data_IF_485930022762
#
_entry.id   IF_485930022762
#
_cell.length_a   1.000
_cell.length_b   1.000
_cell.length_c   1.000
_cell.angle_alpha   90.00
_cell.angle_beta   90.00
_cell.angle_gamma   90.00
#
_symmetry.space_group_name_H-M   'P 1'
#
loop_
_entity.id
_entity.type
_entity.pdbx_description
1 polymer ?
#
# COMPACT_ATOMS: atom_id res chain seq x y z
N UNK A 1 1.41 -5.67 22.11
CA UNK A 1 2.68 -4.75 21.05
C UNK A 1 2.52 -6.07 19.51
N UNK A 2 3.01 -7.17 19.74
CA UNK A 2 3.29 -7.52 18.49
C UNK A 2 2.54 -7.85 17.18
N UNK A 3 1.02 -7.75 17.66
CA UNK A 3 0.05 -7.75 16.47
C UNK A 3 -0.25 -6.34 15.77
N UNK A 4 -0.30 -5.61 16.70
CA UNK A 4 0.19 -4.38 16.42
C UNK A 4 0.74 -4.21 14.66
N UNK A 5 2.31 -4.55 15.16
CA UNK A 5 3.36 -4.52 14.37
C UNK A 5 3.25 -5.18 13.12
N UNK A 6 2.71 -6.20 13.33
CA UNK A 6 2.48 -7.68 11.92
C UNK A 6 1.49 -7.04 11.82
N UNK A 7 0.36 -6.25 12.19
CA UNK A 7 -0.87 -5.49 11.10
C UNK A 7 -0.55 -4.15 10.36
N UNK A 8 0.65 -3.39 11.22
CA UNK A 8 1.15 -2.46 10.41
C UNK A 8 1.93 -3.20 8.62
N UNK A 9 2.29 -3.89 9.26
CA UNK A 9 3.58 -4.53 8.26
C UNK A 9 2.61 -4.86 7.09
N UNK A 10 1.52 -5.51 7.21
CA UNK A 10 0.78 -6.73 6.57
C UNK A 10 -0.18 -5.56 5.71
N UNK A 11 -0.63 -4.13 6.82
CA UNK A 11 -1.55 -2.93 5.75
C UNK A 11 -0.73 -2.87 4.67
N UNK A 12 -0.09 -2.15 5.10
CA UNK A 12 1.29 -1.42 3.90
C UNK A 12 1.64 -2.23 2.73
N UNK A 13 1.87 -3.65 3.18
CA UNK A 13 2.18 -4.52 2.05
C UNK A 13 1.06 -5.29 0.98
N UNK A 14 -0.47 -5.18 1.77
CA UNK A 14 -1.44 -4.92 1.16
C UNK A 14 -1.82 -3.97 0.00
N UNK A 15 -1.18 -2.72 0.60
CA UNK A 15 -1.41 -1.53 -0.45
C UNK A 15 -0.23 -1.74 -1.68
N UNK A 16 0.56 -2.10 -1.50
CA UNK A 16 1.74 -2.55 -2.40
C UNK A 16 1.01 -3.26 -3.49
N UNK A 17 0.84 -4.40 -2.88
CA UNK A 17 0.41 -5.50 -4.07
C UNK A 17 -1.40 -5.47 -4.48
N UNK A 18 -1.83 -4.54 -3.74
CA UNK A 18 -3.01 -3.98 -4.71
C UNK A 18 -2.77 -2.98 -5.62
N UNK A 19 -1.63 -1.94 -5.71
CA UNK A 19 -1.38 -1.25 -6.59
C UNK A 19 -0.68 -2.28 -7.54
N UNK A 20 0.02 -3.22 -7.57
CA UNK A 20 0.94 -3.84 -8.70
C UNK A 20 -0.73 -4.69 -9.36
N UNK A 21 -1.08 -5.55 -8.52
CA UNK A 21 -2.19 -6.02 -9.29
C UNK A 21 -3.31 -4.98 -10.35
N UNK A 22 -3.55 -3.45 -9.92
CA UNK A 22 -4.26 -3.15 -10.39
C UNK A 22 -3.60 -2.42 -11.51
N UNK A 23 -1.99 -2.23 -11.55
CA UNK A 23 -1.60 -1.81 -12.71
C UNK A 23 -1.25 -2.81 -13.45
N UNK A 24 -0.69 -3.74 -13.74
CA UNK A 24 -1.55 -5.35 -14.23
C UNK A 24 -2.34 -5.08 -14.84
N UNK A 25 -3.56 -4.99 -14.54
CA UNK A 25 -4.91 -5.41 -15.25
C UNK A 25 -5.15 -3.74 -16.20
N UNK A 26 -4.61 -3.17 -15.77
CA UNK A 26 -4.15 -1.39 -16.46
C UNK A 26 -3.78 -1.47 -17.47
N UNK A 27 -2.60 -2.05 -17.60
CA UNK A 27 -1.21 -2.30 -18.70
C UNK A 27 -2.43 -3.61 -19.63
N UNK A 28 -2.62 -4.16 -18.78
CA UNK A 28 -3.19 -5.69 -19.55
C UNK A 28 -4.58 -4.85 -20.71
N UNK A 29 -5.14 -4.23 -20.09
CA UNK A 29 -6.20 -3.50 -20.69
C UNK A 29 -6.19 -2.99 -21.89
N UNK A 30 -4.70 -2.51 -22.11
CA UNK A 30 -4.69 -1.93 -23.12
C UNK A 30 -5.42 -0.55 -23.90
N UNK A 31 -5.23 0.04 -25.11
CA UNK A 31 -5.68 1.60 -25.07
C UNK A 31 -7.34 1.38 -24.60
N UNK A 32 -7.87 0.68 -25.28
CA UNK A 32 -9.52 0.86 -24.52
C UNK A 32 -9.82 1.07 -23.06
N UNK A 33 -8.83 1.15 -22.07
CA UNK A 33 -8.42 1.51 -20.77
C UNK A 33 -8.51 3.27 -20.78
N UNK A 34 -8.02 3.97 -21.75
CA UNK A 34 -7.46 5.07 -21.38
C UNK A 34 -8.31 6.11 -21.58
N UNK A 35 -9.85 6.00 -22.29
CA UNK A 35 -10.94 6.35 -22.57
C UNK A 35 -11.72 7.05 -20.77
N UNK A 36 -12.00 8.18 -21.12
CA UNK A 36 -12.69 8.94 -19.61
C UNK A 36 -14.10 8.10 -19.87
N UNK A 37 -14.51 7.66 -18.46
CA UNK A 37 -15.41 6.95 -18.01
C UNK A 37 -15.54 5.67 -18.31
N UNK A 38 -14.53 5.11 -18.71
CA UNK A 38 -13.95 3.11 -18.61
C UNK A 38 -13.80 3.24 -16.70
N UNK A 39 -14.22 2.54 -16.17
CA UNK A 39 -13.58 1.97 -14.65
C UNK A 39 -12.08 1.57 -14.73
N UNK A 40 -11.64 0.94 -15.44
CA UNK A 40 -9.99 0.62 -15.43
C UNK A 40 -9.37 2.35 -15.09
N UNK A 41 -9.46 2.86 -16.10
CA UNK A 41 -8.41 4.58 -15.20
C UNK A 41 -8.74 5.07 -14.30
N UNK A 42 -10.20 4.82 -14.19
CA UNK A 42 -10.51 5.26 -12.88
C UNK A 42 -9.95 4.60 -11.50
N UNK A 43 -10.64 3.59 -11.49
CA UNK A 43 -9.86 2.42 -10.70
C UNK A 43 -8.02 2.74 -10.65
N UNK A 44 -7.26 2.87 -11.25
CA UNK A 44 -5.83 3.26 -11.57
C UNK A 44 -5.53 4.33 -10.62
N UNK A 45 -6.20 5.41 -10.97
CA UNK A 45 -6.00 7.06 -10.65
C UNK A 45 -6.20 7.10 -9.18
N UNK A 46 -7.34 6.53 -9.09
CA UNK A 46 -8.07 6.77 -7.15
C UNK A 46 -7.15 5.54 -6.54
N UNK A 47 -6.59 4.55 -6.89
CA UNK A 47 -5.89 3.76 -6.29
C UNK A 47 -4.60 4.24 -5.90
N UNK A 48 -3.86 4.70 -7.07
CA UNK A 48 -2.28 5.94 -6.82
C UNK A 48 -2.48 6.88 -5.69
N UNK A 49 -3.95 7.32 -6.07
CA UNK A 49 -4.41 8.99 -4.83
C UNK A 49 -4.56 8.49 -3.98
N UNK A 50 -5.06 7.28 -3.76
CA UNK A 50 -5.14 6.80 -2.22
C UNK A 50 -3.53 6.44 -1.10
N UNK A 51 -2.65 5.53 -2.39
CA UNK A 51 -1.37 5.23 -1.92
C UNK A 51 -0.62 6.72 -1.94
N UNK A 52 -0.89 7.57 -1.68
CA UNK A 52 0.07 8.63 -1.19
C UNK A 52 -0.35 9.20 0.18
N UNK A 53 -1.22 8.92 1.10
CA UNK A 53 -1.63 8.92 2.28
C UNK A 53 -0.48 8.42 3.34
N UNK A 54 -0.13 8.94 4.14
CA UNK A 54 1.17 8.92 4.93
C UNK A 54 0.96 7.66 5.90
N UNK A 55 -0.52 7.33 5.67
CA UNK A 55 -0.49 5.67 6.30
C UNK A 55 0.00 4.40 5.71
N UNK A 56 0.19 4.64 4.24
CA UNK A 56 0.40 3.74 3.15
C UNK A 56 2.11 3.79 3.12
N UNK A 57 2.55 4.66 3.74
CA UNK A 57 4.55 4.50 3.67
C UNK A 57 4.87 2.88 4.02
N UNK A 58 5.33 2.49 3.44
CA UNK A 58 6.12 1.04 3.16
C UNK A 58 7.64 0.95 4.48
N UNK A 59 8.49 1.93 4.00
CA UNK A 59 9.36 2.23 4.72
C UNK A 59 9.24 2.36 6.23
N UNK A 60 8.37 3.23 6.39
CA UNK A 60 8.41 3.37 7.83
C UNK A 60 7.95 2.41 8.81
N UNK A 61 6.63 1.95 8.30
CA UNK A 61 5.72 0.46 8.53
C UNK A 61 6.67 -0.61 9.07
N UNK A 62 7.70 -0.91 7.78
CA UNK A 62 8.92 -1.91 7.96
C UNK A 62 9.86 -2.28 8.51
N UNK A 63 9.91 -0.79 9.39
CA UNK A 63 10.95 -0.28 9.67
C UNK A 63 10.61 -0.17 11.15
N UNK A 64 9.56 0.21 11.68
CA UNK A 64 8.89 -0.05 12.87
C UNK A 64 8.92 -1.91 13.24
N UNK A 65 8.37 -2.34 12.31
CA UNK A 65 8.20 -3.44 12.24
C UNK A 65 9.77 -4.22 12.73
N UNK A 66 10.69 -4.03 12.30
CA UNK A 66 12.05 -4.67 12.20
C UNK A 66 12.58 -4.82 13.67
N UNK A 67 12.05 -3.17 13.74
CA UNK A 67 12.23 -2.64 15.21
C UNK A 67 12.22 -3.47 16.40
N UNK A 68 10.80 -3.95 16.42
CA UNK A 68 10.29 -4.83 17.58
C UNK A 68 10.59 -6.34 16.90
N UNK A 69 10.43 -6.85 16.32
CA UNK A 69 11.14 -7.98 15.20
C UNK A 69 12.68 -8.50 16.29
N UNK A 70 13.45 -7.20 15.96
CA UNK A 70 14.72 -7.48 17.01
C UNK A 70 14.83 -7.04 18.18
N UNK A 71 13.39 -6.75 19.17
CA UNK A 71 13.45 -6.48 20.24
C UNK A 71 13.86 -5.21 20.90
N UNK A 72 14.19 -4.27 19.91
CA UNK A 72 14.35 -2.84 20.00
C UNK A 72 13.29 -1.68 20.62
N UNK A 73 13.85 -1.19 20.90
CA UNK A 73 12.47 -0.30 21.67
C UNK A 73 11.68 0.56 20.62
N UNK A 74 10.11 0.76 20.15
CA UNK A 74 9.05 1.07 19.28
C UNK A 74 8.60 2.53 20.21
N UNK A 75 8.56 3.53 19.03
CA UNK A 75 8.42 4.82 19.72
C UNK A 75 7.29 5.07 18.26
N UNK A 76 5.81 4.82 18.33
CA UNK A 76 5.34 5.33 16.91
C UNK A 76 4.04 5.50 17.60
N UNK A 77 3.22 6.55 16.94
CA UNK A 77 1.56 6.70 17.01
C UNK A 77 0.68 6.03 16.17
N UNK A 78 1.49 5.68 15.31
CA UNK A 78 0.50 4.92 14.24
C UNK A 78 0.75 3.26 14.19
N UNK A 79 1.30 2.48 15.48
CA UNK A 79 0.81 1.48 15.55
C UNK A 79 -0.02 0.74 16.62
#
# INVERSE_FOLDING_TARGET
>A
MWMRLRARRDQVRATERALEAIDLLFKTAGGNSLTRGNPIERAWRDAHAGSVHVANEPERALALYGRGAFGLPVEDNLV
#
